data_IF_298825608645
#
_entry.id   IF_298825608645
#
_cell.length_a   1.000
_cell.length_b   1.000
_cell.length_c   1.000
_cell.angle_alpha   90.00
_cell.angle_beta   90.00
_cell.angle_gamma   90.00
#
_symmetry.space_group_name_H-M   'P 1'
#
loop_
_entity.id
_entity.type
_entity.pdbx_description
1 polymer ?
#
# COMPACT_ATOMS: atom_id res chain seq x y z
N UNK A 1 41.16 8.23 42.98
CA UNK A 1 39.71 8.04 42.19
C UNK A 1 38.79 9.57 41.92
N UNK A 2 39.56 9.98 40.62
CA UNK A 2 39.07 11.34 40.35
C UNK A 2 39.42 11.50 38.39
N UNK A 3 39.30 10.36 37.94
CA UNK A 3 39.77 9.73 36.48
C UNK A 3 38.21 9.12 35.84
N UNK A 4 38.05 8.18 36.08
CA UNK A 4 36.72 7.29 35.75
C UNK A 4 35.54 8.67 35.24
N UNK A 5 35.40 9.82 35.58
CA UNK A 5 34.11 10.68 35.60
C UNK A 5 34.46 11.44 34.51
N UNK A 6 35.81 11.67 33.60
CA UNK A 6 35.40 11.91 32.32
C UNK A 6 35.28 11.13 31.17
N UNK A 7 35.25 10.07 31.46
CA UNK A 7 34.81 9.00 30.05
C UNK A 7 33.37 9.03 29.27
N UNK A 8 32.29 9.37 30.17
CA UNK A 8 30.60 9.12 29.87
C UNK A 8 29.81 10.56 29.27
N UNK A 9 31.25 11.29 28.81
CA UNK A 9 30.49 13.05 28.29
C UNK A 9 31.01 13.02 26.40
N UNK A 10 30.79 11.38 25.69
CA UNK A 10 31.29 11.45 24.38
C UNK A 10 30.38 10.34 23.99
N UNK A 11 29.42 9.94 24.30
CA UNK A 11 28.28 9.56 22.96
C UNK A 11 27.41 10.39 22.38
N UNK A 12 27.58 10.39 21.48
CA UNK A 12 26.71 10.71 20.23
C UNK A 12 25.48 11.40 19.92
N UNK A 13 25.52 12.42 19.95
CA UNK A 13 25.18 13.19 18.05
C UNK A 13 23.73 12.52 18.00
N UNK A 14 22.79 13.92 17.64
CA UNK A 14 21.52 14.08 17.06
C UNK A 14 21.19 13.26 16.01
N UNK A 15 20.30 12.29 16.76
CA UNK A 15 18.77 11.85 15.25
C UNK A 15 18.43 13.01 14.22
N UNK A 16 19.52 13.47 13.20
CA UNK A 16 19.13 14.25 12.15
C UNK A 16 17.83 13.39 11.52
N UNK A 17 16.78 13.92 11.89
CA UNK A 17 14.84 13.56 11.50
C UNK A 17 15.28 12.65 10.18
N UNK A 18 14.70 11.34 10.28
CA UNK A 18 14.03 10.09 9.03
C UNK A 18 13.30 10.67 8.44
N UNK A 19 13.50 11.84 7.31
CA UNK A 19 12.95 10.97 6.11
C UNK A 19 11.71 11.74 5.92
N UNK A 20 11.68 12.68 5.46
CA UNK A 20 10.64 13.37 4.70
C UNK A 20 10.88 12.78 3.20
N UNK A 21 10.24 11.34 3.16
CA UNK A 21 10.11 11.10 1.86
C UNK A 21 8.52 10.76 1.38
N UNK A 22 7.80 10.98 0.55
CA UNK A 22 6.51 10.80 -0.42
C UNK A 22 5.93 10.63 0.71
N UNK A 23 4.54 11.09 1.30
CA UNK A 23 3.38 10.92 1.70
C UNK A 23 2.78 10.85 -0.28
N UNK A 24 2.26 9.58 -0.63
CA UNK A 24 1.81 9.42 -1.65
C UNK A 24 0.49 10.03 -1.33
N UNK A 25 0.01 11.29 -1.54
CA UNK A 25 -1.87 11.37 -1.06
C UNK A 25 -2.16 10.62 -2.20
N UNK A 26 -3.01 9.02 -2.23
CA UNK A 26 -3.74 8.86 -3.30
C UNK A 26 -4.93 9.22 -2.82
N UNK A 27 -5.71 10.33 -2.56
CA UNK A 27 -6.96 10.56 -2.66
C UNK A 27 -7.61 11.40 -3.65
N UNK A 28 -7.47 10.40 -5.23
CA UNK A 28 -7.68 10.89 -6.45
C UNK A 28 -9.33 10.47 -6.20
N UNK A 29 -10.33 11.75 -5.58
CA UNK A 29 -11.36 10.72 -5.61
C UNK A 29 -12.17 11.29 -6.69
N UNK A 30 -12.26 10.40 -7.60
CA UNK A 30 -12.61 10.10 -9.26
C UNK A 30 -14.33 10.14 -9.00
N UNK A 31 -14.86 11.64 -9.20
CA UNK A 31 -16.03 11.40 -9.40
C UNK A 31 -16.81 10.66 -10.38
N UNK A 32 -17.32 9.52 -10.34
CA UNK A 32 -17.89 8.93 -11.59
C UNK A 32 -18.99 10.02 -12.29
N UNK A 33 -18.20 10.63 -13.88
CA UNK A 33 -19.02 11.36 -14.18
C UNK A 33 -19.32 10.84 -15.45
N UNK A 34 -19.32 9.57 -16.11
CA UNK A 34 -19.75 8.65 -16.99
C UNK A 34 -19.85 6.87 -16.40
N UNK A 35 -20.64 6.41 -17.39
CA UNK A 35 -21.22 5.16 -16.85
C UNK A 35 -19.59 4.45 -17.13
N UNK A 36 -18.17 4.68 -17.80
CA UNK A 36 -17.18 4.00 -18.06
C UNK A 36 -16.62 4.27 -16.69
N UNK A 37 -16.66 5.09 -16.08
CA UNK A 37 -15.86 5.93 -14.97
C UNK A 37 -16.27 4.77 -13.57
N UNK A 38 -17.60 4.44 -13.85
CA UNK A 38 -18.64 3.55 -12.52
C UNK A 38 -18.02 2.05 -12.77
N UNK A 39 -18.06 1.99 -14.11
CA UNK A 39 -17.56 0.52 -14.70
C UNK A 39 -16.14 0.20 -13.73
N UNK A 40 -15.52 1.42 -13.94
CA UNK A 40 -14.12 1.10 -13.82
C UNK A 40 -13.86 1.29 -12.26
N UNK A 41 -14.50 1.77 -11.13
CA UNK A 41 -14.71 2.34 -9.95
C UNK A 41 -15.39 0.89 -9.39
N UNK A 42 -16.30 0.03 -10.18
CA UNK A 42 -16.77 -1.07 -9.69
C UNK A 42 -15.50 -2.28 -9.78
N UNK A 43 -14.98 -2.19 -10.98
CA UNK A 43 -13.40 -3.31 -11.06
C UNK A 43 -12.82 -3.44 -9.96
N UNK A 44 -12.07 -1.72 -9.53
CA UNK A 44 -10.96 -1.71 -8.77
C UNK A 44 -11.50 -2.05 -7.30
N UNK A 45 -13.14 -1.70 -7.02
CA UNK A 45 -13.89 -2.25 -5.63
C UNK A 45 -13.53 -3.81 -5.45
N UNK A 46 -13.90 -4.63 -6.83
CA UNK A 46 -13.74 -5.95 -6.46
C UNK A 46 -12.58 -6.37 -6.37
N UNK A 47 -11.10 -5.89 -7.37
CA UNK A 47 -9.92 -5.90 -7.08
C UNK A 47 -9.54 -5.96 -5.87
N UNK A 48 -9.99 -4.74 -4.84
CA UNK A 48 -9.46 -4.50 -4.10
C UNK A 48 -9.94 -5.54 -2.89
N UNK A 49 -11.12 -5.96 -2.67
CA UNK A 49 -11.86 -6.57 -1.54
C UNK A 49 -11.71 -8.30 -2.14
N UNK A 50 -11.06 -8.36 -3.66
CA UNK A 50 -10.58 -9.62 -3.71
C UNK A 50 -9.26 -9.88 -3.41
N UNK A 51 -8.51 -9.05 -3.42
CA UNK A 51 -6.57 -8.99 -2.53
C UNK A 51 -7.32 -9.06 -1.34
N UNK A 52 -8.03 -8.61 -0.65
CA UNK A 52 -8.15 -8.56 0.86
C UNK A 52 -8.76 -9.64 1.43
N UNK A 53 -9.25 -10.49 0.47
CA UNK A 53 -9.84 -11.65 0.75
C UNK A 53 -8.91 -12.80 0.97
N UNK A 54 -7.62 -12.74 -0.44
CA UNK A 54 -6.16 -13.12 -0.45
C UNK A 54 -6.04 -13.44 0.67
N UNK A 55 -5.24 -12.20 0.87
CA UNK A 55 -4.59 -11.70 1.70
C UNK A 55 -4.64 -11.94 3.43
N UNK A 56 -6.23 -12.62 3.88
CA UNK A 56 -6.37 -13.23 4.31
C UNK A 56 -6.21 -14.80 4.50
N UNK A 57 -5.94 -15.47 3.77
CA UNK A 57 -5.29 -16.50 3.95
C UNK A 57 -4.46 -17.29 4.74
N UNK A 58 -4.45 -18.02 5.56
CA UNK A 58 -3.38 -18.48 6.31
C UNK A 58 -2.17 -18.88 6.02
N UNK A 59 -2.28 -20.07 4.90
CA UNK A 59 -1.23 -20.31 3.60
C UNK A 59 -0.78 -19.41 2.89
N UNK A 60 0.83 -18.39 2.91
CA UNK A 60 1.16 -17.18 2.32
C UNK A 60 0.92 -17.62 0.58
N UNK A 61 1.13 -19.17 0.29
CA UNK A 61 1.34 -19.39 -1.17
C UNK A 61 0.16 -19.05 -1.53
N UNK A 62 -1.17 -19.57 -1.14
CA UNK A 62 -2.66 -19.54 -1.29
C UNK A 62 -2.90 -18.08 -1.28
N UNK A 63 -2.70 -17.47 -0.02
CA UNK A 63 -2.73 -15.91 -0.31
C UNK A 63 -2.20 -14.78 -1.14
N UNK A 64 -0.74 -15.66 -2.28
CA UNK A 64 0.01 -14.51 -2.92
C UNK A 64 -1.23 -15.10 -4.37
N UNK A 65 -1.38 -16.70 -4.65
CA UNK A 65 -2.39 -17.04 -5.55
C UNK A 65 -3.71 -16.45 -5.84
N UNK A 66 -4.43 -16.04 -4.62
CA UNK A 66 -5.50 -15.49 -5.14
C UNK A 66 -5.53 -14.32 -4.86
N UNK A 67 -4.44 -12.93 -4.48
CA UNK A 67 -4.10 -11.60 -4.36
C UNK A 67 -3.76 -11.49 -5.84
N UNK A 68 -2.89 -12.44 -6.22
CA UNK A 68 -2.42 -12.24 -8.22
C UNK A 68 -3.87 -13.05 -8.96
N UNK A 69 -4.55 -13.54 -8.33
CA UNK A 69 -5.99 -13.94 -9.37
C UNK A 69 -6.37 -12.08 -9.31
N UNK A 70 -7.25 -12.06 -8.09
CA UNK A 70 -7.73 -10.84 -8.15
C UNK A 70 -7.28 -9.99 -9.01
N UNK A 71 -5.80 -9.65 -8.72
CA UNK A 71 -5.10 -8.28 -9.41
C UNK A 71 -5.17 -8.68 -10.89
N UNK A 72 -5.08 -9.76 -11.38
CA UNK A 72 -5.67 -10.20 -13.00
C UNK A 72 -6.71 -9.37 -13.80
N UNK A 73 -7.71 -10.56 -12.24
CA UNK A 73 -9.37 -9.98 -13.28
C UNK A 73 -9.91 -8.83 -12.97
N UNK A 74 -9.24 -7.38 -11.86
CA UNK A 74 -9.84 -6.22 -11.80
C UNK A 74 -9.37 -5.81 -13.20
N UNK A 75 -8.22 -6.02 -13.57
CA UNK A 75 -7.88 -5.43 -15.28
C UNK A 75 -8.93 -6.05 -16.23
N UNK A 76 -9.10 -7.07 -15.73
CA UNK A 76 -10.36 -6.92 -17.05
C UNK A 76 -11.77 -6.89 -16.64
N UNK A 77 -11.83 -6.35 -15.46
CA UNK A 77 -13.25 -5.22 -15.50
C UNK A 77 -13.65 -4.11 -16.05
N UNK A 78 -12.71 -3.41 -16.65
CA UNK A 78 -12.50 -2.96 -17.34
C UNK A 78 -13.00 -2.83 -18.91
N UNK A 79 -14.47 -3.45 -19.18
CA UNK A 79 -14.68 -3.62 -20.45
C UNK A 79 -14.81 -1.95 -21.11
N UNK A 80 -13.51 -1.87 -22.26
CA UNK A 80 -13.52 -0.64 -23.06
C UNK A 80 -15.11 -1.12 -24.01
N UNK A 81 -15.71 -0.09 -23.70
CA UNK A 81 -17.00 -0.30 -24.53
C UNK A 81 -16.47 0.35 -26.29
N UNK A 82 -16.77 -0.41 -26.92
CA UNK A 82 -16.73 -0.51 -28.63
C UNK A 82 -17.73 -0.67 -29.13
#
# INVERSE_FOLDING_TARGET
>A
MKKIILLSTFLMVSVAWANGNGRHNMSEHITPSSAASQEYLAGMQKMHDGMMKGAMAQDPDVAFAEGMTAHHQGASGCKIQR
#
